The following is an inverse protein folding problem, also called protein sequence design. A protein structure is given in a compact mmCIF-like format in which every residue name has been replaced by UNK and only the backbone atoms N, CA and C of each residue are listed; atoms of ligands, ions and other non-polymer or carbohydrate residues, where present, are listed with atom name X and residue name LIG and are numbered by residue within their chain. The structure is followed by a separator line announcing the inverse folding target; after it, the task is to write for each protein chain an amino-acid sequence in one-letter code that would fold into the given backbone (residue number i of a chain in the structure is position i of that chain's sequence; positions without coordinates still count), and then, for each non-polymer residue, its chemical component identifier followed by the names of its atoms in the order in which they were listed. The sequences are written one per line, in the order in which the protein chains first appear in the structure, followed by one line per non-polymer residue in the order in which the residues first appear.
data_IF_636995035937
#
_entry.id   IF_636995035937
#
_cell.length_a   1.000
_cell.length_b   1.000
_cell.length_c   1.000
_cell.angle_alpha   90.00
_cell.angle_beta   90.00
_cell.angle_gamma   90.00
#
_symmetry.space_group_name_H-M   'P 1'
#
loop_
_entity.id
_entity.type
_entity.pdbx_description
1 polymer ?
#
# COMPACT_ATOMS: atom_id res chain seq x y z
N UNK A 1 -1.39 -10.90 -13.61
CA UNK A 1 -1.44 -9.79 -12.43
C UNK A 1 -0.01 -9.78 -11.89
N UNK A 2 0.32 -8.65 -11.43
CA UNK A 2 1.40 -7.94 -10.47
C UNK A 2 1.24 -8.06 -9.10
N UNK A 3 2.03 -8.33 -8.39
CA UNK A 3 1.88 -7.36 -6.95
C UNK A 3 3.23 -6.58 -6.77
N UNK A 4 3.11 -6.03 -5.62
CA UNK A 4 3.55 -4.67 -5.57
C UNK A 4 3.80 -4.59 -4.10
N UNK A 5 4.69 -3.73 -3.31
CA UNK A 5 4.76 -2.90 -2.59
C UNK A 5 4.96 -1.36 -2.23
N UNK A 6 4.44 -1.03 -1.76
CA UNK A 6 4.34 0.50 -1.49
C UNK A 6 4.41 1.54 -0.47
N UNK A 7 5.18 1.98 -0.30
CA UNK A 7 5.51 2.53 1.52
C UNK A 7 4.68 3.78 1.69
N UNK A 8 3.67 4.31 2.81
CA UNK A 8 3.13 5.32 3.09
C UNK A 8 4.19 6.03 4.33
N UNK A 9 4.00 7.30 3.99
CA UNK A 9 4.37 7.78 5.32
C UNK A 9 3.59 7.59 6.69
N UNK A 10 4.15 7.47 7.68
CA UNK A 10 3.35 7.65 9.07
C UNK A 10 2.28 9.03 9.15
N UNK A 11 2.79 10.04 8.54
CA UNK A 11 2.13 11.10 8.95
C UNK A 11 0.50 10.85 8.04
N UNK A 12 0.71 10.28 6.67
CA UNK A 12 -0.16 9.98 5.47
C UNK A 12 -1.08 8.95 6.48
N UNK A 13 -0.42 7.89 7.13
CA UNK A 13 -1.66 7.02 7.76
C UNK A 13 -2.36 7.47 8.64
N UNK A 14 -1.69 8.20 9.35
CA UNK A 14 -2.13 9.05 10.76
C UNK A 14 -3.28 9.78 10.16
N UNK A 15 -3.25 10.49 8.56
CA UNK A 15 -4.30 11.35 8.64
C UNK A 15 -5.52 11.06 8.09
N UNK A 16 -5.35 9.54 7.23
CA UNK A 16 -6.25 8.33 6.86
C UNK A 16 -7.01 8.18 7.94
N UNK A 17 -6.39 7.68 9.03
CA UNK A 17 -6.93 7.22 10.45
C UNK A 17 -8.08 8.02 10.81
N UNK A 18 -7.54 9.25 10.98
CA UNK A 18 -8.36 10.26 11.53
C UNK A 18 -9.64 10.66 10.61
N UNK A 19 -9.60 10.28 9.70
CA UNK A 19 -10.68 10.70 8.37
C UNK A 19 -12.29 9.76 8.92
N UNK A 20 -12.85 10.58 8.74
CA UNK A 20 -14.72 9.64 9.31
C UNK A 20 -14.99 8.91 8.15
N UNK A 21 -15.34 7.80 8.88
CA UNK A 21 -15.26 6.44 7.64
C UNK A 21 -14.22 5.91 7.04
N UNK A 22 -13.27 6.28 7.32
CA UNK A 22 -11.77 5.77 6.21
C UNK A 22 -11.93 4.26 6.42
N UNK A 23 -11.64 3.97 4.96
CA UNK A 23 -11.21 2.68 4.97
C UNK A 23 -9.68 2.81 3.53
N UNK A 24 -9.50 1.46 3.34
CA UNK A 24 -8.55 1.56 2.59
C UNK A 24 -8.74 1.15 0.85
N UNK A 25 -10.39 2.27 0.30
CA UNK A 25 -11.05 2.25 -0.81
C UNK A 25 -9.84 2.23 -1.82
N UNK A 26 -8.77 3.46 -2.03
CA UNK A 26 -8.61 3.68 -3.05
C UNK A 26 -7.24 4.21 -2.70
N UNK A 27 -6.33 4.45 -3.61
CA UNK A 27 -4.45 4.96 -3.63
C UNK A 27 -4.43 6.33 -4.59
N UNK A 28 -3.65 7.07 -4.16
CA UNK A 28 -3.63 8.60 -4.74
C UNK A 28 -2.01 8.51 -5.09
N UNK A 29 -1.91 9.38 -6.32
CA UNK A 29 -0.43 9.18 -5.79
C UNK A 29 -0.41 10.16 -7.13
N UNK A 30 0.95 10.89 -7.01
CA UNK A 30 1.81 11.95 -8.30
C UNK A 30 2.70 11.30 -8.93
N UNK A 31 2.64 10.08 -9.35
CA UNK A 31 3.55 9.50 -9.94
C UNK A 31 2.81 9.78 -11.50
N UNK A 32 3.63 10.40 -12.33
CA UNK A 32 3.76 10.63 -13.79
C UNK A 32 2.79 9.72 -14.44
N UNK A 33 3.10 8.13 -14.31
CA UNK A 33 2.49 6.82 -15.03
C UNK A 33 1.26 6.56 -14.20
N UNK A 34 1.13 7.00 -13.28
CA UNK A 34 -0.15 5.85 -12.77
C UNK A 34 -0.82 5.49 -13.07
N UNK A 35 -1.61 5.98 -14.04
CA UNK A 35 -2.86 5.58 -14.90
C UNK A 35 -2.15 4.20 -15.39
N UNK A 36 -1.27 4.07 -16.05
CA UNK A 36 -0.79 3.45 -16.63
C UNK A 36 0.05 2.27 -16.26
N UNK A 37 0.38 2.18 -14.85
CA UNK A 37 1.48 1.89 -14.33
C UNK A 37 1.01 0.58 -13.91
N UNK A 38 -0.44 0.27 -13.13
CA UNK A 38 -0.79 -1.09 -12.99
C UNK A 38 -2.01 -1.15 -13.95
N UNK A 39 -2.68 -2.62 -13.53
CA UNK A 39 -3.72 -3.05 -14.41
C UNK A 39 -4.33 -4.00 -13.47
N UNK A 40 -5.82 -4.01 -13.96
CA UNK A 40 -6.94 -4.97 -12.65
C UNK A 40 -6.30 -5.75 -12.39
N UNK A 41 -6.68 -6.26 -11.39
CA UNK A 41 -6.48 -7.43 -10.33
C UNK A 41 -5.08 -7.25 -9.93
N UNK A 42 -3.86 -6.39 -9.88
CA UNK A 42 -2.79 -5.98 -9.30
C UNK A 42 -3.02 -6.03 -7.96
N UNK A 43 -1.84 -6.86 -6.91
CA UNK A 43 -1.88 -6.56 -5.56
C UNK A 43 -1.26 -5.62 -4.98
N UNK A 44 -1.56 -4.94 -4.12
CA UNK A 44 -0.65 -4.09 -3.49
C UNK A 44 -0.33 -4.21 -2.31
N UNK A 45 0.43 -4.30 -1.87
CA UNK A 45 0.95 -4.27 -0.15
C UNK A 45 1.66 -2.72 0.73
N UNK A 46 0.71 -2.58 1.51
CA UNK A 46 1.40 -1.20 1.96
C UNK A 46 1.88 -1.21 3.37
N UNK A 47 2.90 -0.52 3.61
CA UNK A 47 3.70 -0.48 5.33
C UNK A 47 3.95 0.98 5.02
N UNK A 48 4.23 1.13 6.33
CA UNK A 48 4.89 2.17 6.90
C UNK A 48 5.75 2.07 7.79
N UNK A 49 7.13 2.84 8.51
CA UNK A 49 7.32 3.37 9.45
C UNK A 49 7.31 4.38 10.20
N UNK A 50 7.27 4.13 11.99
CA UNK A 50 6.22 5.17 12.89
C UNK A 50 8.03 5.73 13.02
N UNK A 51 7.84 6.85 13.76
CA UNK A 51 9.19 7.67 14.80
C UNK A 51 9.97 6.68 15.64
N UNK A 52 9.28 5.59 16.11
CA UNK A 52 10.15 4.44 17.04
C UNK A 52 10.86 3.88 16.00
N UNK A 53 10.78 3.39 14.39
CA UNK A 53 11.33 2.94 13.31
C UNK A 53 10.86 1.49 13.70
N UNK A 54 9.63 1.40 13.92
CA UNK A 54 8.72 -0.07 13.67
C UNK A 54 8.49 -0.15 12.52
N UNK A 55 8.15 -0.91 11.64
CA UNK A 55 7.87 -0.90 10.82
C UNK A 55 6.92 -2.27 10.01
N UNK A 56 5.41 -1.62 9.87
CA UNK A 56 4.33 -2.49 9.92
C UNK A 56 3.50 -2.36 8.90
N UNK A 57 3.01 -3.57 8.40
CA UNK A 57 2.42 -3.87 7.24
C UNK A 57 1.10 -3.58 7.86
N UNK A 58 0.49 -2.14 6.77
CA UNK A 58 -0.88 -2.01 7.15
C UNK A 58 -2.55 -2.29 6.33
N UNK A 59 -2.00 -2.87 5.36
CA UNK A 59 -2.94 -2.58 4.36
C UNK A 59 -2.59 -3.71 3.26
N UNK A 60 -3.62 -3.82 2.50
CA UNK A 60 -3.24 -4.24 1.23
C UNK A 60 -4.35 -3.86 -0.11
N UNK A 61 -4.75 -4.33 -1.22
CA UNK A 61 -5.57 -3.39 -2.16
C UNK A 61 -5.41 -4.16 -3.15
N UNK A 62 -6.49 -4.93 -3.81
CA UNK A 62 -6.31 -5.21 -5.20
C UNK A 62 -7.04 -5.06 -5.72
N UNK A 63 -6.57 -4.04 -7.12
CA UNK A 63 -6.85 -2.50 -8.13
C UNK A 63 -7.38 -3.28 -8.59
N UNK A 64 -8.98 -2.34 -8.68
CA UNK A 64 -10.03 -2.57 -9.98
C UNK A 64 -9.74 -1.75 -10.89
N UNK A 65 -10.14 -0.69 -10.74
CA UNK A 65 -9.55 0.24 -11.63
C UNK A 65 -8.87 1.71 -11.62
N UNK A 66 -8.59 2.66 -12.50
CA UNK A 66 -8.41 3.73 -12.62
C UNK A 66 -9.86 4.63 -12.71
N UNK A 67 -9.47 5.21 -11.39
CA UNK A 67 -10.40 6.29 -11.19
C UNK A 67 -10.50 8.07 -11.92
N UNK A 68 -9.47 8.18 -11.85
CA UNK A 68 -8.81 9.40 -12.48
C UNK A 68 -8.63 10.79 -11.18
N UNK A 69 -9.60 12.07 -11.05
CA UNK A 69 -9.08 13.02 -10.21
C UNK A 69 -10.17 12.80 -8.98
N UNK A 70 -9.67 13.66 -8.40
CA UNK A 70 -10.21 13.74 -6.48
C UNK A 70 -11.78 13.79 -6.75
N UNK A 71 -12.50 14.63 -7.86
CA UNK A 71 -13.86 14.60 -7.96
C UNK A 71 -14.45 13.56 -8.62
N UNK A 72 -13.53 12.96 -9.60
CA UNK A 72 -14.17 11.27 -10.26
C UNK A 72 -14.45 10.41 -8.71
N UNK A 73 -13.40 10.18 -8.27
CA UNK A 73 -13.10 9.46 -7.59
C UNK A 73 -13.75 9.59 -5.85
N UNK A 74 -13.86 10.71 -5.26
CA UNK A 74 -15.20 10.77 -3.97
C UNK A 74 -16.27 10.34 -3.99
N UNK A 75 -17.09 10.54 -5.73
CA UNK A 75 -18.58 10.04 -4.94
C UNK A 75 -18.47 8.69 -4.78
N UNK A 76 -17.36 8.15 -5.20
CA UNK A 76 -17.32 6.10 -5.19
C UNK A 76 -16.82 5.45 -3.22
N UNK A 77 -16.86 6.42 -2.80
CA UNK A 77 -16.01 5.97 -1.49
C UNK A 77 -16.66 6.96 -0.13
N UNK A 78 -16.83 5.76 0.83
CA UNK A 78 -17.58 6.55 1.67
C UNK A 78 -16.81 7.49 2.77
N UNK A 79 -15.82 8.70 2.05
CA UNK A 79 -15.07 9.66 2.72
C UNK A 79 -14.39 10.79 1.76
N UNK A 80 -13.80 11.78 2.62
CA UNK A 80 -13.47 12.80 1.72
C UNK A 80 -12.10 12.65 2.13
N UNK A 81 -12.00 13.23 0.18
CA UNK A 81 -10.55 13.34 -0.23
C UNK A 81 -9.86 14.59 -0.19
N UNK A 82 -10.28 15.54 0.63
CA UNK A 82 -10.47 17.26 0.36
C UNK A 82 -9.02 17.87 0.72
N UNK A 83 -8.43 16.72 1.94
CA UNK A 83 -7.27 16.97 2.34
C UNK A 83 -5.83 16.35 1.70
N UNK A 84 -6.33 15.33 1.15
CA UNK A 84 -5.47 14.40 -0.26
C UNK A 84 -4.55 15.33 -1.15
N UNK A 85 -3.41 15.69 -0.92
CA UNK A 85 -2.77 16.31 -2.00
C UNK A 85 -2.15 15.84 -3.22
N UNK A 86 -3.49 14.66 -3.38
CA UNK A 86 -2.83 13.59 -5.12
C UNK A 86 -4.43 14.01 -5.77
N UNK A 87 -4.15 13.76 -7.09
CA UNK A 87 -5.27 14.20 -8.13
C UNK A 87 -5.43 13.43 -9.13
N UNK A 88 -4.49 11.91 -8.56
CA UNK A 88 -4.70 11.25 -9.49
C UNK A 88 -4.91 9.45 -8.26
N UNK A 89 -6.16 8.89 -8.67
CA UNK A 89 -6.18 7.58 -7.87
C UNK A 89 -6.78 6.26 -8.42
N UNK A 90 -6.11 5.23 -8.07
CA UNK A 90 -7.01 3.91 -8.33
C UNK A 90 -7.85 3.30 -7.57
N UNK A 91 -8.80 2.39 -7.68
CA UNK A 91 -10.02 2.29 -7.32
C UNK A 91 -9.53 0.32 -6.58
N UNK A 92 -9.65 0.50 -5.51
CA UNK A 92 -9.38 -0.95 -5.33
C UNK A 92 -10.57 -2.18 -5.08
N UNK A 93 -11.06 -3.44 -5.19
CA UNK A 93 -12.24 -3.94 -5.13
C UNK A 93 -12.75 -4.16 -3.57
N UNK A 94 -13.81 -4.33 -3.71
CA UNK A 94 -14.19 -4.63 -2.25
C UNK A 94 -14.18 -5.99 -2.07
N UNK A 95 -14.29 -6.42 -1.07
CA UNK A 95 -14.25 -5.47 0.38
C UNK A 95 -13.67 -4.69 0.71
N UNK A 96 -13.15 -2.91 1.17
CA UNK A 96 -12.14 -2.28 1.04
C UNK A 96 -11.33 -2.04 2.97
N UNK A 97 -11.52 -3.62 3.90
CA UNK A 97 -11.25 -3.86 5.43
C UNK A 97 -10.34 -4.25 5.52
N UNK A 98 -9.83 -4.36 4.57
CA UNK A 98 -8.10 -4.90 4.80
C UNK A 98 -7.31 -4.37 5.50
N UNK A 99 -7.40 -3.84 6.78
CA UNK A 99 -6.65 -3.47 7.42
C UNK A 99 -5.29 -3.87 8.88
N UNK A 100 -4.39 -4.10 8.49
CA UNK A 100 -3.34 -4.53 9.77
C UNK A 100 -2.64 -3.78 10.94
N UNK A 101 -2.14 -4.34 11.43
CA UNK A 101 -0.96 -3.64 12.22
C UNK A 101 -0.32 -4.40 12.60
N UNK A 102 0.70 -5.69 11.44
CA UNK A 102 1.45 -6.66 11.84
C UNK A 102 2.88 -6.00 11.18
N UNK A 103 3.88 -6.50 12.50
CA UNK A 103 5.45 -6.18 12.46
C UNK A 103 5.89 -6.79 11.22
N UNK A 104 7.02 -6.10 10.26
CA UNK A 104 7.03 -6.42 9.07
C UNK A 104 8.65 -6.64 8.65
N UNK A 105 9.39 -5.40 9.77
CA UNK A 105 10.66 -5.74 9.61
C UNK A 105 11.15 -6.91 9.40
N UNK A 106 11.21 -8.16 9.69
CA UNK A 106 12.22 -9.61 10.14
C UNK A 106 11.48 -9.76 8.42
N UNK A 107 10.79 -9.80 8.28
CA UNK A 107 9.68 -10.22 6.65
C UNK A 107 10.62 -9.51 5.46
N UNK A 108 10.60 -8.16 6.05
CA UNK A 108 10.80 -7.23 4.79
C UNK A 108 12.56 -7.60 4.37
N UNK A 109 13.48 -7.90 5.23
CA UNK A 109 15.00 -8.24 5.03
C UNK A 109 14.68 -9.56 4.51
N UNK A 110 13.69 -10.62 4.30
CA UNK A 110 14.10 -11.48 3.63
C UNK A 110 13.29 -11.41 1.89
N UNK A 111 12.62 -10.44 1.60
CA UNK A 111 11.93 -9.94 0.51
C UNK A 111 13.38 -9.96 -0.58
N UNK A 112 13.16 -10.99 -2.00
CA UNK A 112 13.86 -10.68 -2.88
C UNK A 112 13.58 -9.83 -4.14
N UNK A 113 12.55 -9.03 -4.05
CA UNK A 113 11.85 -8.64 -4.71
C UNK A 113 12.23 -8.92 -6.21
N UNK A 114 11.30 -8.78 -7.47
CA UNK A 114 11.73 -9.09 -9.07
C UNK A 114 13.48 -8.25 -9.31
N UNK A 115 13.01 -7.14 -8.91
CA UNK A 115 14.73 -6.80 -8.94
C UNK A 115 16.04 -7.43 -8.63
N UNK A 116 15.47 -8.22 -7.48
CA UNK A 116 17.02 -9.04 -6.88
C UNK A 116 17.50 -8.36 -5.98
N UNK A 117 17.37 -6.93 -5.69
CA UNK A 117 17.89 -5.97 -5.27
C UNK A 117 17.33 -6.29 -3.10
N UNK A 118 17.69 -6.80 -2.73
CA UNK A 118 17.28 -6.90 -1.14
C UNK A 118 17.16 -5.46 -0.53
N UNK A 119 16.94 -5.28 0.33
CA UNK A 119 16.93 -4.44 1.85
C UNK A 119 18.42 -4.35 2.17
N UNK A 120 19.16 -3.26 2.56
CA UNK A 120 19.78 -3.20 3.63
C UNK A 120 19.17 -3.61 5.00
N UNK A 121 20.33 -4.14 5.64
CA UNK A 121 20.01 -4.17 7.16
C UNK A 121 19.71 -3.57 8.03
N UNK A 122 19.48 -2.00 7.50
CA UNK A 122 19.25 -1.03 8.21
C UNK A 122 18.54 0.07 7.22
N UNK A 123 18.02 -0.91 6.62
CA UNK A 123 16.78 0.09 5.96
C UNK A 123 15.79 1.58 6.30
N UNK A 124 15.72 2.57 6.20
CA UNK A 124 14.46 3.35 6.32
C UNK A 124 13.90 3.34 5.31
N UNK A 125 12.54 4.21 5.86
CA UNK A 125 11.83 4.99 5.39
C UNK A 125 12.16 5.37 3.48
N UNK A 126 13.40 5.66 3.34
CA UNK A 126 13.89 6.58 1.78
C UNK A 126 14.02 5.34 1.37
N UNK A 127 14.96 4.08 1.44
CA UNK A 127 14.64 2.49 0.76
C UNK A 127 13.31 1.91 0.03
N UNK A 128 12.53 2.82 0.92
CA UNK A 128 11.22 1.98 0.70
C UNK A 128 10.34 2.75 -0.52
N UNK A 129 10.78 4.09 -0.48
CA UNK A 129 9.97 5.31 -1.28
C UNK A 129 9.51 5.05 -3.00
N UNK A 130 10.19 4.13 -3.88
CA UNK A 130 9.70 3.69 -4.66
C UNK A 130 8.81 1.90 -4.43
N UNK A 131 7.68 2.09 -5.28
CA UNK A 131 6.66 1.09 -5.79
C UNK A 131 8.04 -0.13 -6.27
N UNK A 132 7.86 -1.32 -5.48
CA UNK A 132 9.04 -2.40 -6.29
C UNK A 132 7.85 -3.52 -6.16
N UNK A 133 8.24 -3.97 -7.46
CA UNK A 133 7.81 -5.58 -7.81
C UNK A 133 7.84 -6.81 -6.86
N UNK A 134 7.11 -7.34 -6.48
CA UNK A 134 6.85 -8.34 -5.76
C UNK A 134 6.97 -9.89 -6.55
N UNK A 135 8.15 -10.89 -5.83
CA UNK A 135 8.23 -12.34 -6.19
C UNK A 135 6.97 -13.07 -6.10
N UNK A 136 6.71 -14.40 -6.73
CA UNK A 136 5.53 -15.12 -6.16
C UNK A 136 5.97 -15.40 -4.79
N UNK A 137 7.30 -15.96 -4.26
CA UNK A 137 7.61 -16.26 -3.38
C UNK A 137 7.77 -15.14 -2.46
N UNK A 138 8.06 -13.67 -2.65
CA UNK A 138 7.46 -12.91 -1.42
C UNK A 138 5.71 -12.39 -1.47
N UNK A 139 5.19 -12.91 -2.06
CA UNK A 139 3.42 -12.79 -2.12
C UNK A 139 3.29 -13.61 -0.95
N UNK A 140 3.95 -15.47 -1.07
CA UNK A 140 3.46 -16.13 -0.48
C UNK A 140 3.37 -16.11 0.95
N UNK A 141 5.16 -15.41 1.45
CA UNK A 141 5.81 -15.11 2.41
C UNK A 141 4.80 -14.31 3.20
N UNK A 142 4.26 -12.87 2.36
CA UNK A 142 3.66 -11.79 3.27
C UNK A 142 2.23 -12.51 3.25
N UNK A 143 1.27 -13.29 2.31
CA UNK A 143 0.15 -13.92 3.58
C UNK A 143 0.14 -14.89 3.77
N UNK A 144 0.71 -15.57 4.35
CA UNK A 144 1.41 -16.45 5.45
C UNK A 144 1.80 -15.48 6.75
N UNK A 145 2.57 -14.68 6.84
CA UNK A 145 2.49 -13.19 7.99
C UNK A 145 0.71 -12.83 8.24
N UNK A 146 0.41 -12.46 7.46
CA UNK A 146 -0.70 -11.88 7.40
C UNK A 146 -2.12 -12.63 7.78
N UNK A 147 -1.82 -13.93 7.68
CA UNK A 147 -2.33 -15.35 7.88
C UNK A 147 -2.51 -15.57 9.50
N UNK A 148 -1.01 -15.57 9.89
CA UNK A 148 -0.23 -15.71 11.58
C UNK A 148 -0.99 -14.93 12.32
N UNK A 149 -1.20 -13.72 11.75
CA UNK A 149 -1.50 -12.71 12.96
C UNK A 149 -3.12 -12.40 12.85
N UNK A 150 -3.97 -12.73 12.09
CA UNK A 150 -5.60 -12.27 11.54
C UNK A 150 -6.01 -13.80 11.81
N UNK A 151 -5.28 -14.80 11.31
CA UNK A 151 -6.10 -16.30 11.58
C UNK A 151 -5.88 -16.15 12.96
#
# INVERSE_FOLDING_TARGET
MASYHAYWTVDNVRMAENTPNWSHACWGSKLRNFSTMFEHGDLIYFSTIDESGRHSLFSKLVLDRFTGTREQTEPLIPFSLTNVPFDAYWMGKKPWNTLFDIPFRELALTLDFASGKKLPPNYNGQNLQKIRELTSEDVLAIEELIEAYIG
#
